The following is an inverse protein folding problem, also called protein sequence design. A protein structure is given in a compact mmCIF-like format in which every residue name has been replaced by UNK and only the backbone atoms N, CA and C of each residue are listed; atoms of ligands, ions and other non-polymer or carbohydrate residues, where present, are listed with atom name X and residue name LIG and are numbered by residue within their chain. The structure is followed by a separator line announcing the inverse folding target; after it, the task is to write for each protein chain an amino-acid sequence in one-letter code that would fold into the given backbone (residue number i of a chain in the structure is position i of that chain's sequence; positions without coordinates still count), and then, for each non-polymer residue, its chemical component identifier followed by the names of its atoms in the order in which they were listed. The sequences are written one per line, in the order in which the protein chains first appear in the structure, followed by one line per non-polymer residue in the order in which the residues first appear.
data_IF_951075768047
#
_entry.id   IF_951075768047
#
_cell.length_a   1.000
_cell.length_b   1.000
_cell.length_c   1.000
_cell.angle_alpha   90.00
_cell.angle_beta   90.00
_cell.angle_gamma   90.00
#
_symmetry.space_group_name_H-M   'P 1'
#
loop_
_entity.id
_entity.type
_entity.pdbx_description
1 polymer ?
#
# COMPACT_ATOMS: atom_id res chain seq x y z
N UNK A 1 -2.65 -11.52 -6.46
CA UNK A 1 -3.43 -11.66 -5.10
C UNK A 1 -1.83 -12.14 -4.28
N UNK A 2 -1.74 -11.38 -3.30
CA UNK A 2 0.00 -11.84 -2.43
C UNK A 2 0.38 -12.81 -1.93
N UNK A 3 -0.62 -13.83 -1.68
CA UNK A 3 -0.75 -15.19 -1.93
C UNK A 3 -0.96 -16.45 -2.78
N UNK A 4 -1.53 -15.76 -3.40
CA UNK A 4 -1.07 -16.99 -4.91
C UNK A 4 -0.07 -16.44 -6.10
N UNK A 5 0.80 -15.58 -6.24
CA UNK A 5 2.12 -15.68 -6.54
C UNK A 5 1.72 -14.18 -8.15
N UNK A 6 1.15 -13.65 -8.54
CA UNK A 6 0.93 -12.71 -9.49
C UNK A 6 0.56 -11.54 -9.01
N UNK A 7 0.89 -10.36 -9.06
CA UNK A 7 -0.21 -9.22 -9.29
C UNK A 7 -0.62 -8.95 -10.67
N UNK A 8 -2.17 -8.49 -10.04
CA UNK A 8 -2.87 -8.50 -11.38
C UNK A 8 -2.18 -6.93 -12.02
N UNK A 9 -1.55 -6.18 -11.74
CA UNK A 9 -1.30 -4.55 -11.82
C UNK A 9 0.36 -4.88 -11.68
N UNK A 10 0.91 -3.56 -12.71
CA UNK A 10 2.71 -3.42 -12.58
C UNK A 10 2.75 -2.48 -11.22
N UNK A 11 1.51 -1.80 -10.98
CA UNK A 11 2.10 -0.59 -9.66
C UNK A 11 1.01 -0.84 -8.52
N UNK A 12 1.80 -1.04 -7.71
CA UNK A 12 1.19 -1.10 -6.29
C UNK A 12 1.02 -0.35 -5.30
N UNK A 13 0.00 0.33 -5.34
CA UNK A 13 0.12 1.33 -3.83
C UNK A 13 0.05 0.82 -2.43
N UNK A 14 1.20 0.68 -1.74
CA UNK A 14 1.03 -0.03 -0.17
C UNK A 14 1.06 1.30 0.89
N UNK A 15 -0.38 0.87 1.27
CA UNK A 15 -0.59 1.81 2.39
C UNK A 15 -0.50 1.28 4.21
N UNK A 16 -0.13 1.87 4.92
CA UNK A 16 -0.06 1.50 6.22
C UNK A 16 -0.58 2.19 7.02
N UNK A 17 -2.15 1.79 7.59
CA UNK A 17 -2.84 2.91 8.92
C UNK A 17 -3.05 1.60 9.55
N UNK A 18 -3.32 2.50 10.93
CA UNK A 18 -4.19 2.27 11.71
C UNK A 18 -5.46 3.00 12.79
N UNK A 19 -6.52 1.73 12.00
CA UNK A 19 -7.80 2.26 12.49
C UNK A 19 -8.45 3.41 11.76
N UNK A 20 -7.40 4.69 11.58
CA UNK A 20 -8.22 5.46 10.75
C UNK A 20 -8.92 5.45 10.11
N UNK A 21 -9.12 4.18 8.66
CA UNK A 21 -10.03 3.92 7.28
C UNK A 21 -10.95 3.07 7.82
N UNK A 22 -11.01 2.63 9.36
CA UNK A 22 -11.95 1.35 9.82
C UNK A 22 -13.78 2.06 10.06
N UNK A 23 -13.81 3.66 9.66
CA UNK A 23 -15.02 4.34 9.71
C UNK A 23 -15.02 4.71 8.08
N UNK A 24 -13.96 4.57 7.46
CA UNK A 24 -14.35 4.91 5.66
C UNK A 24 -13.26 4.63 5.06
N UNK A 25 -12.98 4.13 3.99
CA UNK A 25 -11.60 4.71 2.75
C UNK A 25 -11.80 6.25 2.77
N UNK A 26 -10.74 6.55 2.78
CA UNK A 26 -11.03 8.46 2.18
C UNK A 26 -11.09 8.44 0.79
N UNK A 27 -12.09 9.47 0.61
CA UNK A 27 -12.19 9.89 -0.95
C UNK A 27 -11.55 9.90 -1.65
N UNK A 28 -9.77 9.84 -1.92
CA UNK A 28 -9.11 10.20 -2.82
C UNK A 28 -8.73 8.61 -3.10
N UNK A 29 -8.36 7.40 -2.13
CA UNK A 29 -8.32 6.46 -2.43
C UNK A 29 -9.46 6.16 -3.49
N UNK A 30 -10.84 6.16 -3.22
CA UNK A 30 -11.96 5.60 -3.67
C UNK A 30 -11.82 6.20 -5.55
N UNK A 31 -10.66 7.38 -5.60
CA UNK A 31 -10.11 7.68 -7.08
C UNK A 31 -9.67 6.49 -7.89
N UNK A 32 -9.11 5.64 -7.15
CA UNK A 32 -8.13 4.74 -7.62
C UNK A 32 -8.96 3.81 -8.38
N UNK A 33 -9.03 3.74 -9.48
CA UNK A 33 -9.64 2.79 -10.18
C UNK A 33 -9.03 1.87 -10.70
N UNK A 34 -9.99 0.73 -11.81
CA UNK A 34 -8.91 -0.29 -12.59
C UNK A 34 -8.29 0.69 -13.59
N UNK A 35 -9.15 2.00 -14.46
CA UNK A 35 -8.31 2.55 -15.24
C UNK A 35 -7.04 3.48 -15.13
N UNK A 36 -6.92 3.61 -13.63
CA UNK A 36 -5.21 4.16 -13.30
C UNK A 36 -4.51 2.74 -13.35
N UNK A 37 -4.39 2.04 -13.38
CA UNK A 37 -3.41 1.00 -13.25
C UNK A 37 -2.40 1.03 -12.28
N UNK A 38 -3.19 1.19 -11.26
CA UNK A 38 -2.79 1.13 -9.70
C UNK A 38 -3.93 0.24 -8.75
N UNK A 39 -3.18 -0.43 -8.03
CA UNK A 39 -3.90 -1.84 -7.40
C UNK A 39 -3.69 -0.77 -6.00
N UNK A 40 -4.30 -0.66 -4.93
CA UNK A 40 -4.31 -0.11 -3.72
C UNK A 40 -4.31 -1.91 -2.67
N UNK A 41 -3.27 -1.70 -1.77
CA UNK A 41 -3.09 -2.67 -0.97
C UNK A 41 -2.90 -1.86 0.28
N UNK A 42 -4.19 -1.97 1.52
CA UNK A 42 -4.18 -1.34 2.62
C UNK A 42 -3.64 -2.67 3.73
N UNK A 43 -2.63 -2.23 4.65
CA UNK A 43 -1.69 -2.91 5.18
C UNK A 43 -2.10 -2.55 6.78
N UNK A 44 -2.81 -3.54 7.42
CA UNK A 44 -3.06 -3.28 8.86
C UNK A 44 -2.98 -4.29 10.20
N UNK A 45 -2.54 -4.02 11.18
CA UNK A 45 -1.99 -4.86 12.02
C UNK A 45 -2.77 -5.03 13.31
N UNK A 46 -4.22 -5.76 13.18
CA UNK A 46 -5.29 -5.54 13.90
C UNK A 46 -4.90 -6.62 15.46
N UNK A 47 -3.80 -7.77 14.94
CA UNK A 47 -4.04 -8.82 16.00
C UNK A 47 -2.84 -8.52 16.71
N UNK A 48 -2.37 -8.45 18.54
CA UNK A 48 -1.47 -8.16 19.09
C UNK A 48 -0.43 -9.28 19.28
N UNK A 49 -1.23 -10.75 18.47
CA UNK A 49 -0.25 -12.28 18.83
C UNK A 49 0.13 -12.88 17.91
N UNK A 50 0.18 -11.93 17.11
CA UNK A 50 1.14 -12.10 15.65
C UNK A 50 2.49 -12.19 15.57
N UNK A 51 3.00 -13.33 15.59
CA UNK A 51 4.33 -13.03 14.95
C UNK A 51 4.70 -11.87 14.88
N UNK A 52 5.77 -11.09 15.94
CA UNK A 52 6.89 -9.74 15.36
C UNK A 52 5.80 -8.89 15.18
N UNK A 53 4.62 -8.63 16.31
CA UNK A 53 3.73 -7.44 16.08
C UNK A 53 4.57 -6.54 16.22
N UNK A 54 4.05 -5.35 15.73
CA UNK A 54 4.06 -3.70 15.95
C UNK A 54 2.92 -3.48 15.42
N UNK A 55 2.54 -2.32 16.33
CA UNK A 55 0.79 -1.44 16.15
C UNK A 55 1.29 -0.81 14.92
N UNK A 56 0.52 -0.56 13.87
CA UNK A 56 0.97 0.20 12.50
C UNK A 56 1.18 1.64 12.77
N UNK A 57 0.60 2.31 14.33
CA UNK A 57 0.62 3.59 14.56
C UNK A 57 2.21 4.20 15.07
N UNK A 58 2.90 5.16 14.39
CA UNK A 58 4.06 5.79 14.98
C UNK A 58 4.74 5.10 14.02
N UNK A 59 4.66 3.99 13.47
CA UNK A 59 5.75 2.48 12.82
C UNK A 59 5.26 2.50 11.50
N UNK A 60 4.73 3.09 11.12
CA UNK A 60 4.29 2.68 9.64
C UNK A 60 5.11 2.31 8.54
N UNK A 61 6.27 2.85 8.64
CA UNK A 61 7.56 2.88 7.92
C UNK A 61 8.39 1.52 8.42
N UNK A 62 8.20 0.93 9.12
CA UNK A 62 8.65 -0.38 9.76
C UNK A 62 8.09 -1.67 9.44
N UNK A 63 6.42 -1.06 9.66
CA UNK A 63 5.39 -2.15 9.13
C UNK A 63 5.42 -2.35 7.61
N UNK A 64 5.80 -1.28 6.69
CA UNK A 64 5.95 -1.25 5.02
C UNK A 64 7.08 -2.20 5.20
N UNK A 65 8.28 -1.91 5.79
CA UNK A 65 9.01 -2.47 5.66
C UNK A 65 9.26 -4.45 5.66
N UNK A 66 8.14 -4.77 6.39
CA UNK A 66 8.34 -5.66 6.85
C UNK A 66 7.08 -6.44 5.92
N UNK A 67 6.22 -5.44 5.55
CA UNK A 67 5.65 -5.74 4.18
C UNK A 67 6.29 -6.40 2.90
N UNK A 68 7.20 -5.59 2.47
CA UNK A 68 8.55 -6.13 1.48
C UNK A 68 9.41 -7.33 1.25
N UNK A 69 10.12 -6.91 3.18
CA UNK A 69 10.36 -8.60 3.03
C UNK A 69 9.66 -10.01 2.98
N UNK A 70 8.53 -9.54 3.13
CA UNK A 70 7.72 -10.71 3.70
C UNK A 70 7.06 -11.13 1.90
N UNK A 71 7.22 -9.81 1.15
CA UNK A 71 6.63 -10.55 -0.39
C UNK A 71 7.55 -10.02 -1.23
N UNK A 72 9.29 -10.21 -1.33
CA UNK A 72 10.04 -9.65 -1.90
C UNK A 72 10.24 -11.14 -2.76
N UNK A 73 10.38 -11.97 -3.14
CA UNK A 73 10.40 -12.59 -4.27
C UNK A 73 9.40 -12.79 -5.15
N UNK A 74 8.23 -11.43 -4.59
CA UNK A 74 6.95 -11.56 -6.07
C UNK A 74 6.46 -10.12 -5.35
N UNK A 75 7.30 -9.53 -5.88
CA UNK A 75 6.85 -7.69 -5.65
C UNK A 75 6.84 -7.42 -7.18
N UNK A 76 5.39 -6.30 -6.91
CA UNK A 76 5.56 -5.86 -8.39
C UNK A 76 6.47 -5.08 -9.08
N UNK A 77 6.34 -4.60 -10.12
CA UNK A 77 7.44 -3.69 -11.27
C UNK A 77 7.81 -2.58 -10.03
N UNK A 78 6.49 -1.85 -10.05
CA UNK A 78 6.45 -0.66 -8.83
C UNK A 78 5.61 -0.80 -7.65
N UNK A 79 6.73 -0.59 -6.61
CA UNK A 79 6.05 -0.61 -4.99
C UNK A 79 5.79 0.82 -5.00
N UNK A 80 4.68 1.73 -4.42
CA UNK A 80 4.86 2.62 -4.33
C UNK A 80 4.33 2.90 -3.01
N UNK A 81 5.24 3.52 -1.91
CA UNK A 81 5.26 3.44 -0.57
C UNK A 81 4.50 4.52 0.38
N UNK A 82 3.26 4.44 1.06
CA UNK A 82 2.46 5.71 1.57
C UNK A 82 2.28 5.68 2.78
N UNK A 83 2.78 6.61 3.63
CA UNK A 83 2.41 7.01 4.90
C UNK A 83 1.62 8.05 5.85
N UNK A 84 0.89 8.78 5.25
CA UNK A 84 0.01 9.87 4.91
C UNK A 84 -0.97 10.41 3.87
N UNK A 85 -2.05 10.65 4.26
CA UNK A 85 -2.65 11.47 3.06
C UNK A 85 -1.99 12.31 2.11
N UNK A 86 -2.29 12.08 0.82
CA UNK A 86 -1.36 12.77 -0.45
C UNK A 86 -1.96 14.24 -0.48
N UNK A 87 -1.20 15.06 -0.95
CA UNK A 87 -2.05 15.94 -1.87
C UNK A 87 -2.25 15.39 -3.51
N UNK A 88 -3.79 15.06 -3.29
CA UNK A 88 -4.32 14.34 -4.28
C UNK A 88 -3.71 14.46 -5.85
N UNK A 89 -4.04 16.25 -5.94
CA UNK A 89 -3.93 16.51 -7.80
C UNK A 89 -2.14 16.31 -8.14
N UNK A 90 -1.15 16.22 -7.25
CA UNK A 90 0.01 15.91 -7.73
C UNK A 90 0.18 14.48 -7.78
N UNK A 91 -0.12 13.93 -6.87
CA UNK A 91 -0.13 12.23 -6.30
C UNK A 91 -0.34 11.04 -7.61
N UNK A 92 -1.68 11.56 -8.17
CA UNK A 92 -2.08 10.83 -9.36
C UNK A 92 -0.83 11.09 -10.74
N UNK A 93 -0.51 12.27 -11.05
CA UNK A 93 0.18 12.41 -12.11
C UNK A 93 1.74 12.03 -11.17
N UNK A 94 1.66 11.80 -10.38
CA UNK A 94 3.23 11.61 -10.36
C UNK A 94 3.34 9.84 -10.44
N UNK A 95 2.79 9.19 -9.52
CA UNK A 95 2.56 7.74 -10.00
C UNK A 95 2.30 7.13 -11.40
N UNK A 96 1.56 8.25 -12.25
CA UNK A 96 0.98 7.87 -13.56
C UNK A 96 2.66 7.97 -14.48
N UNK A 97 3.37 8.79 -14.03
CA UNK A 97 4.76 9.05 -15.06
C UNK A 97 5.75 7.34 -14.32
N UNK A 98 5.52 7.19 -12.71
CA UNK A 98 6.42 6.05 -12.71
C UNK A 98 6.59 4.98 -14.13
N UNK A 99 7.55 4.30 -14.60
CA UNK A 99 8.25 3.15 -15.80
C UNK A 99 9.29 2.16 -14.69
N UNK A 100 9.15 1.03 -15.27
CA UNK A 100 10.52 0.30 -15.17
C UNK A 100 11.10 0.17 -15.58
N UNK A 101 12.20 0.42 -15.10
CA UNK A 101 13.82 0.85 -15.85
C UNK A 101 13.76 -0.83 -16.76
#
# INVERSE_FOLDING_TARGET
DPVTGKWKTSKVLLIAVWKEWMEGIPRWVRLITPETGISVYIYQRLDPKGPRYSVNFGNEAGVIVKFLWEFYDNLPDIVVLMEAEPHVRTFFRSVSCLRKN
#
